data_IF_850075696017
#
_entry.id   IF_850075696017
#
_cell.length_a   1.000
_cell.length_b   1.000
_cell.length_c   1.000
_cell.angle_alpha   90.00
_cell.angle_beta   90.00
_cell.angle_gamma   90.00
#
_symmetry.space_group_name_H-M   'P 1'
#
loop_
_entity.id
_entity.type
_entity.pdbx_description
1 polymer ?
#
# COMPACT_ATOMS: atom_id res chain seq x y z
N UNK A 1 21.37 0.20 -46.85
CA UNK A 1 22.58 0.81 -46.80
C UNK A 1 22.14 1.36 -45.02
N UNK A 2 23.08 0.59 -44.50
CA UNK A 2 23.05 0.57 -42.73
C UNK A 2 22.25 0.55 -42.20
N UNK A 3 22.10 -0.92 -41.63
CA UNK A 3 22.00 -1.13 -40.41
C UNK A 3 22.25 -0.71 -39.07
N UNK A 4 21.55 0.01 -38.22
CA UNK A 4 21.84 0.17 -36.56
C UNK A 4 22.36 -0.41 -36.11
N UNK A 5 23.53 -0.78 -36.11
CA UNK A 5 24.36 -1.81 -34.44
C UNK A 5 23.94 -1.40 -33.45
N UNK A 6 23.05 -2.20 -32.56
CA UNK A 6 22.44 -1.98 -31.10
C UNK A 6 24.56 -2.25 -30.40
N UNK A 7 24.50 -0.82 -30.18
CA UNK A 7 25.96 -0.81 -29.06
C UNK A 7 25.21 -0.94 -27.86
N UNK A 8 26.02 -2.86 -27.73
CA UNK A 8 25.93 -3.17 -26.05
C UNK A 8 26.75 -1.81 -25.46
N UNK A 9 26.05 -1.51 -24.52
CA UNK A 9 27.11 -0.21 -23.38
C UNK A 9 28.00 -1.38 -22.40
N UNK A 10 29.07 -1.48 -22.12
CA UNK A 10 29.84 -1.23 -21.27
C UNK A 10 28.99 -1.52 -20.10
N UNK A 11 29.36 -2.69 -19.46
CA UNK A 11 28.78 -2.79 -17.75
C UNK A 11 29.46 -1.66 -16.72
N UNK A 12 28.66 -0.96 -16.66
CA UNK A 12 29.57 0.35 -15.85
C UNK A 12 29.50 -1.07 -14.11
N UNK A 13 30.75 -0.61 -14.13
CA UNK A 13 31.70 -0.91 -12.75
C UNK A 13 30.60 -0.61 -11.65
N UNK A 14 30.35 -1.68 -10.48
CA UNK A 14 29.62 -1.94 -9.15
C UNK A 14 28.09 -1.78 -10.10
N UNK A 15 27.67 -2.53 -10.82
CA UNK A 15 26.06 -2.69 -11.22
C UNK A 15 25.73 -3.84 -10.80
N UNK A 16 24.32 -4.14 -9.66
CA UNK A 16 23.67 -5.10 -8.91
C UNK A 16 23.84 -5.88 -10.57
N UNK A 17 23.66 -7.21 -10.45
CA UNK A 17 23.83 -8.28 -11.49
C UNK A 17 22.08 -8.58 -11.41
N UNK A 18 21.54 -8.69 -12.48
CA UNK A 18 20.12 -9.20 -12.90
C UNK A 18 19.66 -10.18 -12.39
N UNK A 19 18.91 -10.71 -11.66
CA UNK A 19 18.24 -12.07 -11.70
C UNK A 19 17.85 -12.50 -12.53
N UNK A 20 18.18 -14.24 -12.69
CA UNK A 20 17.58 -14.88 -13.86
C UNK A 20 16.31 -14.87 -14.63
N UNK A 21 15.17 -14.08 -13.60
CA UNK A 21 13.56 -14.04 -14.02
C UNK A 21 13.67 -12.62 -13.74
N UNK A 22 14.69 -11.28 -13.70
CA UNK A 22 14.30 -9.94 -13.76
C UNK A 22 13.50 -9.55 -15.08
N UNK A 23 12.91 -8.56 -14.50
CA UNK A 23 11.56 -8.13 -15.43
C UNK A 23 12.85 -6.89 -16.83
N UNK A 24 12.49 -7.28 -18.00
CA UNK A 24 13.75 -6.59 -19.04
C UNK A 24 12.70 -5.82 -19.82
N UNK A 25 11.56 -5.51 -19.77
CA UNK A 25 11.21 -4.37 -19.80
C UNK A 25 9.40 -4.05 -18.90
N UNK A 26 9.14 -3.12 -19.70
CA UNK A 26 8.16 -1.87 -18.79
C UNK A 26 6.95 -3.29 -18.57
N UNK A 27 6.33 -3.69 -19.29
CA UNK A 27 5.55 -4.63 -19.39
C UNK A 27 5.43 -5.73 -17.98
N UNK A 28 6.51 -6.56 -18.04
CA UNK A 28 7.03 -7.43 -16.95
C UNK A 28 7.29 -6.63 -15.94
N UNK A 29 7.63 -5.66 -15.13
CA UNK A 29 7.77 -4.64 -14.62
C UNK A 29 6.43 -4.25 -13.86
N UNK A 30 5.74 -3.76 -14.90
CA UNK A 30 4.36 -3.36 -14.74
C UNK A 30 3.45 -4.59 -13.69
N UNK A 31 3.80 -6.23 -14.58
CA UNK A 31 3.03 -7.42 -14.12
C UNK A 31 3.39 -7.59 -12.70
N UNK A 32 4.74 -7.70 -12.74
CA UNK A 32 5.16 -8.03 -11.22
C UNK A 32 5.05 -6.99 -10.16
N UNK A 33 4.61 -5.62 -10.42
CA UNK A 33 4.16 -4.65 -9.61
C UNK A 33 2.67 -5.01 -9.16
N UNK A 34 2.20 -5.29 -9.93
CA UNK A 34 0.17 -5.86 -10.02
C UNK A 34 0.27 -7.07 -9.12
N UNK A 35 1.53 -8.18 -9.32
CA UNK A 35 1.57 -9.26 -8.62
C UNK A 35 1.84 -9.10 -6.78
N UNK A 36 2.32 -7.91 -6.88
CA UNK A 36 3.55 -7.51 -5.72
C UNK A 36 2.04 -6.82 -4.67
N UNK A 37 1.48 -6.00 -5.48
CA UNK A 37 -0.18 -4.78 -5.00
C UNK A 37 -1.25 -5.92 -4.44
N UNK A 38 -1.58 -6.80 -5.75
CA UNK A 38 -2.38 -7.49 -5.29
C UNK A 38 -2.11 -8.43 -4.04
N UNK A 39 -1.10 -9.39 -3.76
CA UNK A 39 -0.67 -9.44 -2.71
C UNK A 39 -1.09 -9.07 -1.46
N UNK A 40 -0.70 -7.78 -1.22
CA UNK A 40 -0.41 -6.60 -0.44
C UNK A 40 -2.03 -6.58 -0.17
N UNK A 41 -2.96 -6.10 -0.81
CA UNK A 41 -4.22 -6.31 -0.22
C UNK A 41 -4.68 -7.19 0.37
N UNK A 42 -4.38 -8.42 -0.17
CA UNK A 42 -5.10 -9.45 0.28
C UNK A 42 -4.19 -9.91 1.88
N UNK A 43 -2.89 -9.15 2.36
CA UNK A 43 -2.63 -9.73 3.28
C UNK A 43 -3.25 -8.56 4.37
N UNK A 44 -3.38 -7.19 3.73
CA UNK A 44 -3.95 -6.02 4.60
C UNK A 44 -5.67 -6.27 5.10
N UNK A 45 -6.09 -7.36 4.00
CA UNK A 45 -7.80 -7.66 4.65
C UNK A 45 -7.59 -8.63 5.81
N UNK A 46 -6.17 -9.35 5.85
CA UNK A 46 -6.14 -10.07 7.29
C UNK A 46 -5.66 -8.94 9.02
N UNK A 47 -5.10 -8.25 7.98
CA UNK A 47 -4.02 -7.36 9.32
C UNK A 47 -5.22 -6.21 9.96
N UNK A 48 -6.26 -5.62 8.59
CA UNK A 48 -6.85 -4.77 9.58
C UNK A 48 -8.05 -5.34 10.46
N UNK A 49 -8.54 -6.63 10.74
CA UNK A 49 -9.49 -6.63 11.78
C UNK A 49 -8.75 -7.19 13.02
N UNK A 50 -7.64 -7.26 13.00
CA UNK A 50 -6.64 -7.45 14.32
C UNK A 50 -6.47 -5.61 14.64
N UNK A 51 -5.94 -4.87 13.64
CA UNK A 51 -6.17 -3.75 14.23
C UNK A 51 -7.48 -2.76 14.76
N UNK A 52 -8.21 -2.99 14.11
CA UNK A 52 -9.94 -2.47 14.53
C UNK A 52 -9.71 -3.30 15.69
N UNK A 53 -9.78 -4.47 16.43
CA UNK A 53 -10.41 -5.25 17.43
C UNK A 53 -8.96 -4.70 18.69
N UNK A 54 -8.07 -3.76 18.65
CA UNK A 54 -7.04 -3.09 19.29
C UNK A 54 -7.40 -1.71 19.28
N UNK A 55 -8.33 -1.19 18.46
CA UNK A 55 -8.41 -0.32 18.39
C UNK A 55 -9.82 0.66 19.52
N UNK A 56 -9.62 1.52 20.55
CA UNK A 56 -10.66 2.14 21.15
C UNK A 56 -11.17 3.39 21.03
N UNK A 57 -11.01 4.30 19.79
CA UNK A 57 -11.63 5.08 19.38
C UNK A 57 -12.63 4.38 18.33
N UNK A 58 -14.07 4.65 18.53
CA UNK A 58 -14.89 4.57 17.80
C UNK A 58 -14.92 5.09 15.94
N UNK A 59 -14.22 6.06 15.77
CA UNK A 59 -14.23 6.85 14.57
C UNK A 59 -12.84 6.10 13.94
N UNK A 60 -11.80 5.69 14.71
CA UNK A 60 -10.59 4.76 14.09
C UNK A 60 -11.16 3.49 13.59
N UNK A 61 -12.17 2.59 14.43
CA UNK A 61 -12.54 1.20 14.07
C UNK A 61 -13.01 1.65 13.09
N UNK A 62 -14.26 2.78 12.77
CA UNK A 62 -15.17 2.62 11.50
C UNK A 62 -14.33 3.14 10.38
N UNK A 63 -13.93 3.80 10.74
CA UNK A 63 -12.75 4.17 9.51
C UNK A 63 -11.62 3.06 8.87
N UNK A 64 -11.13 2.25 9.70
CA UNK A 64 -10.58 0.69 9.39
C UNK A 64 -11.53 -0.03 9.02
N UNK A 65 -12.63 -0.19 9.67
CA UNK A 65 -14.11 -0.96 9.33
C UNK A 65 -14.40 -0.95 7.61
N UNK A 66 -14.41 0.48 7.40
CA UNK A 66 -14.81 1.46 5.85
C UNK A 66 -14.29 1.00 5.25
N UNK A 67 -12.19 1.00 5.44
CA UNK A 67 -11.26 0.51 4.71
C UNK A 67 -10.93 -0.78 4.35
N UNK A 68 -11.23 -1.53 4.83
CA UNK A 68 -11.35 -3.30 5.10
C UNK A 68 -12.00 -3.37 3.72
N UNK A 69 -13.43 -2.89 3.80
CA UNK A 69 -14.62 -3.27 2.94
C UNK A 69 -13.89 -2.54 1.00
N UNK A 70 -12.77 -1.21 1.38
CA UNK A 70 -12.61 -0.54 0.21
C UNK A 70 -11.32 -1.76 -0.59
N UNK A 71 -10.52 -2.57 0.45
CA UNK A 71 -9.68 -3.26 0.55
C UNK A 71 -10.15 -4.42 -0.45
N UNK A 72 -11.41 -5.50 0.14
CA UNK A 72 -11.86 -5.85 -0.20
C UNK A 72 -12.45 -5.66 -1.99
N UNK A 73 -12.88 -4.60 -2.39
CA UNK A 73 -13.27 -4.24 -3.89
C UNK A 73 -12.31 -4.18 -4.37
N UNK A 74 -11.40 -3.61 -3.55
CA UNK A 74 -9.62 -3.08 -4.48
C UNK A 74 -9.61 -4.23 -5.06
N UNK A 75 -9.17 -5.05 -4.46
CA UNK A 75 -8.95 -6.77 -4.91
C UNK A 75 -9.34 -7.02 -6.15
N UNK A 76 -10.74 -7.03 -6.22
CA UNK A 76 -11.44 -7.34 -7.25
C UNK A 76 -11.61 -6.37 -8.88
N UNK A 77 -10.96 -5.43 -8.36
CA UNK A 77 -10.87 -4.25 -9.35
C UNK A 77 -9.10 -4.91 -9.92
N UNK A 78 -8.37 -5.01 -8.93
CA UNK A 78 -7.00 -5.24 -9.70
C UNK A 78 -7.20 -6.65 -10.16
N UNK A 79 -7.78 -7.35 -9.96
CA UNK A 79 -8.37 -8.61 -10.37
C UNK A 79 -8.46 -8.46 -11.94
N UNK A 80 -9.78 -7.31 -12.44
CA UNK A 80 -10.05 -7.13 -13.66
C UNK A 80 -9.10 -6.39 -14.15
N UNK A 81 -8.09 -5.55 -13.76
CA UNK A 81 -6.57 -4.89 -14.17
C UNK A 81 -6.16 -6.34 -14.85
N UNK A 82 -5.59 -7.42 -14.36
CA UNK A 82 -4.97 -8.51 -14.84
C UNK A 82 -5.51 -8.86 -15.93
N UNK A 83 -7.06 -9.18 -15.90
CA UNK A 83 -8.04 -9.65 -16.73
C UNK A 83 -7.78 -8.79 -18.22
N UNK A 84 -7.41 -7.83 -18.29
CA UNK A 84 -7.55 -6.21 -19.19
C UNK A 84 -6.81 -6.72 -19.92
N UNK A 85 -5.48 -6.89 -18.89
CA UNK A 85 -3.99 -6.94 -20.05
C UNK A 85 -3.76 -8.34 -20.53
N UNK A 86 -4.61 -9.55 -20.24
CA UNK A 86 -4.28 -10.76 -20.68
C UNK A 86 -3.24 -11.35 -19.58
N UNK A 87 -3.20 -11.29 -18.23
CA UNK A 87 -2.78 -11.97 -17.57
C UNK A 87 -3.40 -12.52 -16.72
N UNK A 88 -2.99 -13.77 -15.93
CA UNK A 88 -3.77 -14.25 -14.64
C UNK A 88 -3.04 -13.65 -13.49
N UNK A 89 -3.98 -13.78 -12.32
CA UNK A 89 -4.14 -12.55 -11.55
C UNK A 89 -3.00 -13.88 -10.28
N UNK A 90 -1.93 -13.15 -10.13
CA UNK A 90 -1.29 -14.07 -9.34
C UNK A 90 -0.48 -13.35 -8.14
N UNK A 91 -0.90 -13.48 -6.76
CA UNK A 91 -0.41 -12.77 -5.96
C UNK A 91 1.34 -12.90 -5.50
N UNK A 92 2.04 -12.51 -5.58
CA UNK A 92 3.36 -12.33 -5.23
C UNK A 92 3.96 -11.71 -4.27
N UNK A 93 4.50 -12.78 -3.07
CA UNK A 93 4.84 -12.10 -1.51
C UNK A 93 5.69 -10.35 -1.87
N UNK A 94 4.94 -9.46 -1.08
CA UNK A 94 5.08 -7.85 -0.81
C UNK A 94 5.96 -7.48 0.03
N UNK A 95 7.23 -8.26 0.66
CA UNK A 95 8.37 -7.83 1.37
C UNK A 95 8.10 -6.34 1.87
N UNK A 96 7.84 -5.04 1.74
CA UNK A 96 7.73 -3.87 1.88
C UNK A 96 6.03 -4.05 2.83
N UNK A 97 4.95 -4.40 1.79
CA UNK A 97 4.01 -4.41 2.97
C UNK A 97 3.82 -5.54 3.89
N UNK A 98 4.77 -6.41 3.61
CA UNK A 98 4.44 -7.51 4.97
C UNK A 98 5.45 -6.52 6.02
N UNK A 99 6.35 -5.86 5.78
CA UNK A 99 7.16 -5.07 6.64
C UNK A 99 6.31 -4.09 7.55
N UNK A 100 5.28 -3.33 6.30
CA UNK A 100 4.72 -2.34 7.06
C UNK A 100 3.68 -2.86 8.49
N UNK A 101 2.79 -3.97 8.10
CA UNK A 101 1.96 -4.92 8.32
C UNK A 101 2.70 -5.49 9.84
N UNK A 102 3.80 -5.57 10.09
CA UNK A 102 4.56 -6.50 11.20
C UNK A 102 4.91 -5.04 12.24
N UNK A 103 5.22 -3.82 11.56
CA UNK A 103 5.43 -2.73 12.31
C UNK A 103 4.22 -2.55 13.09
N UNK A 104 2.75 -2.28 12.29
CA UNK A 104 1.56 -2.19 12.60
C UNK A 104 1.74 -2.96 13.81
N UNK A 105 1.92 -4.69 13.88
CA UNK A 105 1.96 -5.78 15.08
C UNK A 105 2.77 -5.11 16.28
N UNK A 106 3.88 -4.62 15.83
CA UNK A 106 4.92 -4.26 16.95
C UNK A 106 4.22 -3.42 17.91
N UNK A 107 3.43 -2.44 17.25
CA UNK A 107 2.77 -1.22 17.89
C UNK A 107 1.71 -1.52 19.05
N UNK A 108 0.90 -2.89 18.57
CA UNK A 108 -0.18 -3.14 18.96
C UNK A 108 0.81 -3.70 20.68
N UNK A 109 2.17 -4.27 20.07
CA UNK A 109 3.06 -4.73 21.70
C UNK A 109 3.73 -4.24 22.57
N UNK A 110 3.87 -2.64 21.73
CA UNK A 110 4.38 -1.96 22.57
C UNK A 110 4.04 -0.77 23.27
N UNK A 111 2.15 -0.60 23.21
CA UNK A 111 1.49 0.59 23.50
C UNK A 111 0.45 -0.34 24.34
N UNK A 112 -0.11 0.23 25.47
CA UNK A 112 -1.12 -0.20 26.37
C UNK A 112 -2.70 -0.10 25.77
N UNK A 113 -3.87 -0.91 25.42
CA UNK A 113 -5.00 -0.24 25.00
C UNK A 113 -5.48 1.09 25.45
N UNK A 114 -5.44 2.17 24.69
CA UNK A 114 -6.06 3.33 24.58
C UNK A 114 -5.88 4.42 23.90
N UNK A 115 -5.89 5.71 23.84
CA UNK A 115 -5.20 6.34 22.91
C UNK A 115 -4.19 6.44 22.26
N UNK A 116 -3.17 6.11 22.82
CA UNK A 116 -2.03 6.17 22.69
C UNK A 116 -1.17 5.30 21.45
N UNK A 117 -2.13 3.38 21.75
CA UNK A 117 -2.64 2.96 20.90
C UNK A 117 -3.28 3.08 19.49
N UNK A 118 -3.88 4.00 19.73
CA UNK A 118 -4.48 4.01 18.64
C UNK A 118 -4.12 5.19 17.91
N UNK A 119 -3.56 6.49 18.36
CA UNK A 119 -2.46 6.98 17.86
C UNK A 119 -1.37 6.40 17.15
N UNK A 120 -0.83 5.38 17.37
CA UNK A 120 -0.19 4.41 16.89
C UNK A 120 -0.75 3.60 15.59
N UNK A 121 -1.67 3.28 15.75
CA UNK A 121 -2.31 2.32 14.71
C UNK A 121 -2.96 3.62 13.67
N UNK A 122 -3.03 4.44 14.07
CA UNK A 122 -3.10 5.44 12.61
C UNK A 122 -1.79 5.85 12.03
N UNK A 123 -0.68 5.78 12.51
CA UNK A 123 0.55 6.08 12.52
C UNK A 123 0.78 5.25 11.41
N UNK A 124 0.89 3.62 11.86
CA UNK A 124 1.23 2.69 11.17
C UNK A 124 0.53 2.17 9.53
N UNK A 125 -1.19 2.73 9.68
CA UNK A 125 -2.09 2.62 8.70
C UNK A 125 -1.94 3.91 7.87
N UNK A 126 -1.38 4.96 8.12
CA UNK A 126 -1.10 5.87 7.12
C UNK A 126 0.40 5.54 6.43
N UNK A 127 1.06 5.00 7.23
CA UNK A 127 2.57 4.16 6.49
C UNK A 127 2.22 3.12 5.51
N UNK A 128 0.63 2.58 5.91
CA UNK A 128 0.22 1.48 4.80
C UNK A 128 -0.19 2.33 3.59
N UNK A 129 -0.88 3.76 3.76
CA UNK A 129 -1.58 3.88 2.82
C UNK A 129 -0.86 4.62 2.14
N UNK A 130 0.60 5.29 2.28
CA UNK A 130 1.54 6.24 1.64
C UNK A 130 2.29 5.06 0.51
N UNK A 131 2.33 4.05 1.38
CA UNK A 131 2.79 2.43 -0.40
C UNK A 131 2.19 2.43 -0.77
N UNK A 132 0.64 2.10 -0.46
CA UNK A 132 -0.31 2.06 -1.83
C UNK A 132 -0.94 3.22 -2.56
N UNK A 133 -0.46 4.83 -2.25
CA UNK A 133 -0.60 5.65 -3.06
C UNK A 133 0.85 5.71 -4.25
N UNK A 134 1.75 5.98 -3.49
CA UNK A 134 2.92 5.64 -4.33
C UNK A 134 2.95 4.16 -5.28
N UNK A 135 2.63 2.75 -4.94
CA UNK A 135 2.73 1.92 -5.86
C UNK A 135 1.41 2.11 -7.02
N UNK A 136 0.08 2.28 -6.52
CA UNK A 136 -1.02 2.79 -7.57
C UNK A 136 -0.07 3.73 -8.75
N UNK A 137 -0.03 4.81 -8.41
CA UNK A 137 0.54 6.43 -9.04
C UNK A 137 1.01 5.25 -9.49
N UNK A 138 2.13 4.25 -9.61
CA UNK A 138 3.37 4.11 -10.47
C UNK A 138 2.65 3.16 -11.45
N UNK A 139 1.97 2.12 -11.15
CA UNK A 139 1.05 1.06 -11.83
C UNK A 139 0.24 2.08 -12.89
N UNK A 140 -0.41 3.22 -12.12
CA UNK A 140 -1.50 3.46 -13.26
C UNK A 140 -0.51 4.54 -14.35
N UNK A 141 0.19 5.16 -13.86
CA UNK A 141 1.30 5.56 -14.41
C UNK A 141 1.38 4.66 -16.11
N UNK A 142 2.02 3.27 -15.47
CA UNK A 142 2.70 2.48 -16.20
C UNK A 142 1.57 1.97 -17.23
N UNK A 143 0.38 1.54 -16.76
CA UNK A 143 -0.85 1.27 -17.78
C UNK A 143 -0.91 2.03 -18.45
N UNK A 144 -1.12 3.30 -18.44
CA UNK A 144 -1.41 4.67 -19.22
C UNK A 144 -0.08 4.68 -20.75
N UNK A 145 1.04 4.72 -20.10
CA UNK A 145 2.37 4.65 -21.11
C UNK A 145 2.18 2.99 -22.15
N UNK A 146 1.43 1.81 -21.66
CA UNK A 146 1.60 0.91 -22.13
C UNK A 146 0.72 0.99 -23.21
N UNK A 147 -0.30 1.68 -23.09
CA UNK A 147 -1.79 1.55 -23.76
C UNK A 147 -3.24 1.49 -23.10
N UNK A 148 -2.65 0.97 -21.87
CA UNK A 148 -3.98 0.15 -21.22
C UNK A 148 -4.69 1.17 -20.75
N UNK A 149 -5.29 1.80 -21.31
CA UNK A 149 -6.37 3.02 -20.80
C UNK A 149 -7.29 2.80 -19.23
N UNK A 150 -7.55 1.47 -19.91
CA UNK A 150 -9.05 0.53 -19.29
C UNK A 150 -8.82 0.55 -17.48
N UNK A 151 -7.26 -0.02 -17.83
CA UNK A 151 -6.69 -0.37 -16.65
C UNK A 151 -5.77 0.75 -15.64
N UNK A 152 -5.50 1.85 -16.58
CA UNK A 152 -4.94 2.90 -15.96
C UNK A 152 -6.45 3.81 -14.84
N UNK A 153 -7.40 3.97 -15.88
CA UNK A 153 -9.04 4.05 -14.63
C UNK A 153 -9.59 3.70 -13.96
N UNK A 154 -9.34 2.07 -13.49
CA UNK A 154 -9.74 1.58 -12.55
C UNK A 154 -8.31 1.64 -11.73
N UNK A 155 -7.05 1.45 -11.77
CA UNK A 155 -5.81 1.79 -10.88
C UNK A 155 -6.39 3.19 -10.17
N UNK A 156 -6.47 4.33 -10.96
CA UNK A 156 -6.64 5.81 -10.82
C UNK A 156 -8.00 5.35 -9.15
N UNK A 157 -9.14 4.77 -9.77
CA UNK A 157 -9.82 4.89 -8.85
C UNK A 157 -9.79 4.11 -7.71
N UNK A 158 -8.68 3.23 -7.65
CA UNK A 158 -7.95 2.58 -6.30
C UNK A 158 -7.39 3.60 -5.40
N UNK A 159 -6.12 4.32 -6.60
CA UNK A 159 -5.40 5.15 -6.10
C UNK A 159 -5.85 6.70 -5.17
N UNK A 160 -7.18 7.05 -5.97
CA UNK A 160 -7.82 8.02 -5.10
C UNK A 160 -8.80 7.69 -3.82
N UNK A 161 -9.15 6.22 -3.70
CA UNK A 161 -9.51 5.67 -2.42
C UNK A 161 -8.88 5.83 -1.62
N UNK A 162 -7.53 5.30 -1.89
CA UNK A 162 -6.07 5.24 -0.76
C UNK A 162 -5.61 6.64 -0.17
N UNK A 163 -5.75 7.82 -0.84
CA UNK A 163 -5.96 9.35 -0.59
C UNK A 163 -6.72 9.83 0.55
N UNK A 164 -7.92 9.58 -0.39
CA UNK A 164 -9.12 9.50 0.51
C UNK A 164 -9.16 9.09 1.81
N UNK A 165 -8.66 7.67 2.13
CA UNK A 165 -8.24 6.98 3.63
C UNK A 165 -7.36 7.53 4.46
N UNK A 166 -6.02 8.38 3.65
CA UNK A 166 -4.63 8.94 4.32
C UNK A 166 -5.50 10.04 5.11
N UNK A 167 -6.41 10.85 4.08
CA UNK A 167 -7.11 12.30 4.61
C UNK A 167 -7.87 12.31 6.09
N UNK A 168 -8.81 10.93 5.55
CA UNK A 168 -9.99 10.52 6.82
C UNK A 168 -9.18 10.15 8.27
N UNK A 169 -7.75 9.49 8.01
CA UNK A 169 -6.56 8.87 8.97
C UNK A 169 -6.22 10.37 9.90
N UNK A 170 -5.67 11.15 8.74
CA UNK A 170 -5.09 12.67 9.33
C UNK A 170 -6.32 13.48 10.47
N UNK A 171 -7.32 13.62 10.03
CA UNK A 171 -8.37 14.03 10.00
C UNK A 171 -8.70 13.45 11.47
N UNK A 172 -8.80 12.17 12.06
CA UNK A 172 -9.21 11.22 13.28
C UNK A 172 -7.97 11.46 13.95
N UNK A 173 -6.83 11.68 14.04
CA UNK A 173 -5.31 11.85 14.00
C UNK A 173 -5.26 13.15 15.15
N UNK A 174 -5.88 14.37 13.97
CA UNK A 174 -5.49 15.82 14.50
C UNK A 174 -6.65 16.63 15.54
N UNK A 175 -8.24 15.66 14.68
CA UNK A 175 -9.42 16.46 15.99
C UNK A 175 -9.41 15.75 17.26
N UNK A 176 -8.86 14.29 17.33
CA UNK A 176 -9.01 14.36 19.16
C UNK A 176 -7.72 13.84 19.49
N UNK A 177 -7.70 12.04 18.74
CA UNK A 177 -6.64 11.43 19.47
C UNK A 177 -4.97 11.87 19.45
N UNK A 178 -4.52 12.72 18.87
CA UNK A 178 -3.08 13.40 18.98
C UNK A 178 -3.24 14.37 20.24
N UNK A 179 -4.36 15.02 20.71
CA UNK A 179 -4.19 15.93 21.67
C UNK A 179 -4.48 15.00 22.84
N UNK A 180 -5.71 13.74 22.80
CA UNK A 180 -5.63 12.86 23.94
C UNK A 180 -4.18 12.35 24.32
N UNK A 181 -3.72 12.14 23.19
CA UNK A 181 -2.46 11.08 23.72
C UNK A 181 -1.31 12.04 24.42
N UNK A 182 -1.42 13.59 24.12
CA UNK A 182 -0.34 14.38 24.72
C UNK A 182 -0.87 15.07 26.03
N UNK A 183 -2.18 15.07 26.24
CA UNK A 183 -2.34 15.16 27.76
C UNK A 183 -2.51 14.06 28.84
N UNK A 184 -2.46 12.90 28.42
CA UNK A 184 -2.37 11.55 29.15
C UNK A 184 -0.28 11.92 29.29
N UNK A 185 0.34 12.72 28.92
CA UNK A 185 1.53 12.40 28.75
C UNK A 185 2.18 13.60 30.13
N UNK A 186 1.08 14.64 30.40
CA UNK A 186 0.89 15.73 31.50
C UNK A 186 0.31 15.20 32.55
N UNK A 187 -0.43 14.19 32.76
CA UNK A 187 -0.86 13.59 34.04
C UNK A 187 -0.02 12.29 34.55
N UNK A 188 0.84 11.74 33.79
CA UNK A 188 1.31 10.84 34.10
C UNK A 188 2.98 12.02 34.90
N UNK A 189 3.07 12.56 34.22
CA UNK A 189 4.60 13.68 35.13
C UNK A 189 3.92 14.62 36.57
N UNK A 190 2.40 14.47 36.62
CA UNK A 190 1.87 14.63 38.29
C UNK A 190 1.73 14.09 39.23
#
# INVERSE_FOLDING_TARGET
MKTQTDKKEQPKKDVVKAKSNAADGLTELFVDGLKDIYWAEKALTKALPKMMKNATSKELIKAIESHLKETEDQIEKVEQVFKIIGEKAVAKKCDAMDGLIKEGESILEETELGVVRDAGIIAASQKIEHYEIATYGTLRQFAETLGHKKAAQILESILEQEKAADVKLTVIAVDAINLEAAELDQENEN
#
